data_IF_520478074384
#
_entry.id   IF_520478074384
#
_cell.length_a   1.000
_cell.length_b   1.000
_cell.length_c   1.000
_cell.angle_alpha   90.00
_cell.angle_beta   90.00
_cell.angle_gamma   90.00
#
_symmetry.space_group_name_H-M   'P 1'
#
loop_
_entity.id
_entity.type
_entity.pdbx_description
1 polymer ?
#
# COMPACT_ATOMS: atom_id res chain seq x y z
N UNK A 1 10.14 8.83 13.68
CA UNK A 1 9.32 8.10 13.52
C UNK A 1 8.95 9.02 12.04
N UNK A 2 9.21 8.46 11.10
CA UNK A 2 8.42 8.82 10.08
C UNK A 2 7.26 7.45 9.29
N UNK A 3 5.89 7.69 10.09
CA UNK A 3 4.92 6.44 9.52
C UNK A 3 4.26 6.61 8.06
N UNK A 4 4.56 8.13 7.90
CA UNK A 4 4.05 8.40 6.79
C UNK A 4 5.00 8.86 5.64
N UNK A 5 5.15 8.47 3.93
CA UNK A 5 6.24 8.62 3.16
C UNK A 5 5.88 10.35 3.00
N UNK A 6 7.21 11.04 2.57
CA UNK A 6 7.39 12.37 2.38
C UNK A 6 6.57 12.83 1.43
N UNK A 7 6.26 11.57 0.28
CA UNK A 7 5.79 12.39 -0.80
C UNK A 7 3.94 12.37 -0.56
N UNK A 8 3.52 12.09 0.82
CA UNK A 8 2.40 12.75 0.74
C UNK A 8 1.89 13.63 1.40
N UNK A 9 3.05 14.65 1.53
CA UNK A 9 3.10 16.50 1.81
C UNK A 9 2.58 17.28 0.06
N UNK A 10 3.10 16.47 -0.48
CA UNK A 10 2.24 17.01 -1.99
C UNK A 10 0.71 16.86 -2.63
N UNK A 11 -0.17 16.22 -1.76
CA UNK A 11 -1.45 15.64 -1.49
C UNK A 11 -2.19 17.09 -1.48
N UNK A 12 -2.84 17.82 -2.52
CA UNK A 12 -3.31 19.54 -2.75
C UNK A 12 -4.69 18.98 -1.74
N UNK A 13 -4.96 18.17 -1.29
CA UNK A 13 -6.30 17.58 -0.99
C UNK A 13 -6.01 16.89 0.71
N UNK A 14 -4.88 16.70 0.57
CA UNK A 14 -4.60 15.89 1.53
C UNK A 14 -4.79 14.33 1.52
N UNK A 15 -5.80 14.07 0.73
CA UNK A 15 -6.02 12.81 0.39
C UNK A 15 -5.07 11.76 -0.17
N UNK A 16 -4.82 12.05 -1.10
CA UNK A 16 -3.97 11.24 -2.23
C UNK A 16 -3.13 11.74 -2.89
N UNK A 17 -1.53 11.25 -3.31
CA UNK A 17 -0.72 11.37 -4.48
C UNK A 17 -0.66 10.59 -5.36
N UNK A 18 -0.40 10.95 -6.85
CA UNK A 18 -0.50 9.90 -7.67
C UNK A 18 1.11 9.80 -7.65
N UNK A 19 1.61 8.40 -7.75
CA UNK A 19 3.02 7.99 -8.17
C UNK A 19 3.27 7.56 -9.05
N UNK A 20 3.89 7.61 -10.36
CA UNK A 20 4.56 6.90 -11.55
C UNK A 20 5.24 5.89 -11.29
N UNK A 21 5.19 4.80 -11.95
CA UNK A 21 6.19 3.37 -11.60
C UNK A 21 7.20 3.92 -11.87
N UNK A 22 7.81 4.85 -12.12
CA UNK A 22 9.27 5.28 -12.42
C UNK A 22 9.68 6.41 -11.13
N UNK A 23 9.07 6.36 -9.91
CA UNK A 23 9.19 6.84 -8.67
C UNK A 23 8.32 6.24 -8.34
N UNK A 24 8.51 5.23 -7.95
CA UNK A 24 7.12 4.04 -6.93
C UNK A 24 8.43 4.15 -5.77
N UNK A 25 9.40 4.20 -5.22
CA UNK A 25 10.03 4.34 -4.61
C UNK A 25 10.00 5.19 -3.05
N UNK A 26 9.19 6.55 -3.84
CA UNK A 26 8.47 7.55 -3.10
C UNK A 26 7.68 7.06 -2.32
N UNK A 27 6.69 5.81 -2.31
CA UNK A 27 5.76 5.27 -1.61
C UNK A 27 6.41 4.80 -0.26
N UNK A 28 7.83 4.76 -0.17
CA UNK A 28 8.28 3.76 1.21
C UNK A 28 8.39 4.29 2.25
N UNK A 29 7.49 3.00 3.03
CA UNK A 29 7.46 3.32 4.71
C UNK A 29 7.53 2.42 5.34
N UNK A 30 7.04 2.42 6.77
CA UNK A 30 7.80 1.84 7.48
C UNK A 30 6.79 0.07 7.49
N UNK A 31 5.79 0.78 6.89
CA UNK A 31 4.72 -0.63 6.55
C UNK A 31 3.87 -0.32 5.36
N UNK A 32 3.81 -0.81 4.18
CA UNK A 32 3.22 -0.81 3.24
C UNK A 32 2.22 -1.38 2.86
N UNK A 33 0.56 -1.70 2.96
CA UNK A 33 -0.35 -2.25 2.19
C UNK A 33 -0.89 -1.45 0.68
N UNK A 34 -0.41 -2.27 0.31
CA UNK A 34 -1.13 -2.32 -1.17
C UNK A 34 -2.57 -3.12 -2.16
N UNK A 35 -3.15 -2.59 -2.61
CA UNK A 35 -4.25 -3.04 -3.30
C UNK A 35 -4.26 -2.72 -4.81
N UNK A 36 -5.20 -3.98 -5.57
CA UNK A 36 -5.26 -3.52 -7.03
C UNK A 36 -6.58 -3.87 -7.52
N UNK A 37 -7.17 -2.28 -7.99
CA UNK A 37 -8.38 -2.31 -8.78
C UNK A 37 -8.84 -3.16 -9.76
N UNK A 38 -9.43 -4.60 -9.40
CA UNK A 38 -9.82 -5.13 -11.15
C UNK A 38 -8.64 -6.29 -11.03
N UNK A 39 -8.65 -6.73 -12.77
CA UNK A 39 -7.82 -7.70 -12.82
C UNK A 39 -6.53 -7.54 -12.77
N UNK A 40 -5.52 -7.77 -11.75
CA UNK A 40 -4.18 -7.97 -11.71
C UNK A 40 -3.40 -7.49 -12.95
N UNK A 41 -3.73 -8.52 -13.88
CA UNK A 41 -2.80 -8.68 -14.90
C UNK A 41 -3.09 -7.18 -15.92
N UNK A 42 -4.17 -6.77 -15.51
CA UNK A 42 -5.09 -5.45 -16.60
C UNK A 42 -4.10 -4.04 -15.76
N UNK A 43 -4.11 -3.85 -14.32
CA UNK A 43 -3.66 -3.21 -13.65
C UNK A 43 -2.01 -3.45 -13.48
N UNK A 44 -0.87 -3.80 -14.06
CA UNK A 44 0.19 -4.30 -14.14
C UNK A 44 0.88 -3.99 -12.40
N UNK A 45 0.01 -4.52 -11.53
CA UNK A 45 0.15 -5.08 -10.37
C UNK A 45 1.85 -5.76 -10.19
N UNK A 46 1.99 -6.97 -10.95
CA UNK A 46 3.25 -7.56 -11.27
C UNK A 46 4.32 -7.10 -11.50
N UNK A 47 3.48 -6.20 -12.76
CA UNK A 47 5.24 -5.18 -13.06
C UNK A 47 6.05 -4.25 -12.04
N UNK A 48 4.84 -3.61 -11.31
CA UNK A 48 5.12 -2.60 -10.34
C UNK A 48 6.31 -2.82 -9.03
N UNK A 49 5.12 -4.02 -8.96
CA UNK A 49 6.03 -4.97 -7.31
C UNK A 49 6.90 -5.63 -7.71
N UNK A 50 7.44 -6.44 -9.20
CA UNK A 50 8.63 -6.97 -9.72
C UNK A 50 9.56 -5.98 -10.04
N UNK A 51 9.34 -4.72 -9.77
CA UNK A 51 10.47 -3.44 -10.22
C UNK A 51 11.95 -3.63 -9.40
N UNK A 52 12.84 -3.17 -10.00
CA UNK A 52 14.18 -2.93 -9.27
C UNK A 52 13.45 -1.77 -7.86
N UNK A 53 12.94 -0.65 -8.13
CA UNK A 53 12.78 0.46 -7.81
C UNK A 53 11.83 0.38 -5.92
N UNK A 54 10.55 -0.46 -6.46
CA UNK A 54 9.79 -1.03 -5.76
C UNK A 54 10.82 -2.42 -4.41
N UNK A 55 11.56 -3.45 -5.06
CA UNK A 55 12.41 -3.96 -4.27
C UNK A 55 13.32 -3.60 -3.74
N UNK A 56 13.86 -2.19 -3.75
CA UNK A 56 14.76 -1.64 -2.83
C UNK A 56 13.78 -0.48 -1.82
N UNK A 57 12.70 -0.75 -1.83
CA UNK A 57 12.29 -0.17 -0.61
C UNK A 57 12.44 -0.48 1.05
N UNK A 58 12.53 -0.15 1.54
CA UNK A 58 12.87 -0.58 2.89
C UNK A 58 11.97 -1.34 3.46
N UNK A 59 10.43 -1.15 3.28
CA UNK A 59 9.41 -1.88 3.72
C UNK A 59 9.72 -3.33 2.65
N UNK A 60 9.70 -3.12 1.65
CA UNK A 60 10.20 -4.98 0.64
C UNK A 60 11.23 -5.50 1.60
N UNK A 61 12.17 -5.14 1.67
CA UNK A 61 13.20 -5.46 2.55
C UNK A 61 13.03 -6.03 3.54
N UNK A 62 12.40 -5.29 4.60
CA UNK A 62 12.09 -6.04 5.80
C UNK A 62 10.83 -6.83 6.17
N UNK A 63 10.69 -7.47 4.88
CA UNK A 63 8.69 -8.27 4.94
C UNK A 63 7.86 -7.30 5.37
N UNK A 64 8.09 -6.13 5.16
CA UNK A 64 6.78 -5.55 5.68
C UNK A 64 5.39 -4.49 4.47
N UNK A 65 5.27 -5.53 3.57
CA UNK A 65 5.07 -5.06 2.81
C UNK A 65 3.49 -6.58 2.48
N UNK A 66 2.20 -5.59 2.66
CA UNK A 66 0.96 -6.45 2.67
C UNK A 66 0.16 -6.39 1.41
N UNK A 67 -0.15 -7.07 0.38
CA UNK A 67 -1.62 -7.04 -0.21
C UNK A 67 -2.31 -7.54 0.28
N UNK A 68 -3.62 -6.42 0.30
CA UNK A 68 -4.66 -6.82 0.96
C UNK A 68 -5.63 -6.74 -0.01
N UNK A 69 -6.83 -7.02 0.08
CA UNK A 69 -8.30 -7.16 -0.93
C UNK A 69 -8.71 -6.06 -0.86
N UNK A 70 -9.05 -5.81 -2.20
CA UNK A 70 -9.85 -3.89 -2.94
C UNK A 70 -10.56 -3.83 -2.05
N UNK A 71 -11.57 -4.91 -2.35
CA UNK A 71 -13.39 -5.01 -2.19
C UNK A 71 -13.38 -4.76 -0.28
N UNK A 72 -12.55 -5.21 0.07
CA UNK A 72 -12.54 -4.74 2.19
C UNK A 72 -12.05 -3.78 2.47
N UNK A 73 -10.59 -3.63 1.70
CA UNK A 73 -9.78 -2.72 1.88
C UNK A 73 -10.22 -1.06 1.75
N UNK A 74 -10.34 -0.76 0.13
CA UNK A 74 -10.94 0.57 -0.84
C UNK A 74 -12.27 0.40 -0.67
N UNK A 75 -12.90 -0.40 -1.24
CA UNK A 75 -14.43 -0.49 -1.25
C UNK A 75 -15.19 -0.80 -0.12
N UNK A 76 -14.76 -1.66 1.01
CA UNK A 76 -15.82 -1.64 2.08
C UNK A 76 -16.16 -0.69 2.85
N UNK A 77 -17.62 -0.60 3.06
CA UNK A 77 -17.78 -0.02 3.51
C UNK A 77 -18.90 -0.47 4.60
N UNK A 78 -18.93 0.47 5.95
CA UNK A 78 -19.82 0.17 7.42
C UNK A 78 -18.92 -0.54 7.93
N UNK A 79 -19.52 -0.92 9.34
CA UNK A 79 -18.64 -0.91 10.63
C UNK A 79 -18.39 -2.79 10.61
N UNK A 80 -18.66 -3.93 9.84
CA UNK A 80 -18.23 -4.86 9.17
C UNK A 80 -16.67 -4.56 8.66
N UNK A 81 -16.33 -3.98 7.43
CA UNK A 81 -15.36 -3.95 6.99
C UNK A 81 -14.75 -3.11 7.88
N UNK A 82 -14.79 -2.37 8.96
CA UNK A 82 -13.71 -1.83 9.49
C UNK A 82 -13.18 -2.99 10.73
N UNK A 83 -13.82 -3.67 10.62
CA UNK A 83 -13.93 -4.87 12.29
C UNK A 83 -12.22 -5.78 11.58
N UNK A 84 -13.14 -6.12 10.06
CA UNK A 84 -12.10 -7.08 9.41
C UNK A 84 -10.76 -6.46 9.16
N UNK A 85 -10.84 -5.02 8.56
CA UNK A 85 -9.67 -4.69 8.18
C UNK A 85 -8.42 -4.56 9.68
N UNK A 86 -9.69 -3.80 10.70
CA UNK A 86 -8.32 -3.95 12.03
C UNK A 86 -8.10 -5.22 12.51
N UNK A 87 -8.64 -6.55 12.39
CA UNK A 87 -8.46 -7.73 12.32
C UNK A 87 -7.04 -8.35 11.63
N UNK A 88 -7.23 -7.61 10.29
CA UNK A 88 -5.79 -8.10 9.35
C UNK A 88 -4.51 -6.95 9.67
N UNK A 89 -5.02 -5.68 10.13
CA UNK A 89 -3.76 -5.18 10.71
C UNK A 89 -2.91 -5.87 12.12
N UNK A 90 -4.02 -6.33 12.85
CA UNK A 90 -3.43 -6.72 14.19
C UNK A 90 -2.77 -8.19 13.62
N UNK A 91 -2.78 -9.13 12.87
CA UNK A 91 -2.87 -10.22 12.36
C UNK A 91 -0.70 -9.70 11.49
N UNK A 92 -1.18 -8.22 11.12
CA UNK A 92 0.36 -8.04 10.04
C UNK A 92 1.07 -7.75 11.14
N UNK A 93 1.03 -7.00 11.95
CA UNK A 93 1.59 -5.63 12.52
C UNK A 93 1.77 -6.29 14.26
N UNK A 94 0.81 -7.15 14.65
CA UNK A 94 1.48 -7.73 16.19
C UNK A 94 2.69 -8.93 16.28
N UNK A 95 4.00 -8.28 15.47
CA UNK A 95 4.80 -9.64 15.77
C UNK A 95 6.19 -8.73 16.14
#
# INVERSE_FOLDING_TARGET
>A
MRGRPAITDQAKDGFSYDVSPEKIDLADADVVFHSTYGDPKKSKETETTGSGLWKNMDAVKNDKVFAVDDQLWIQGIGYTAADKILGELHKSLAK
#
